data_IF_966222160295
#
_entry.id   IF_966222160295
#
_cell.length_a   1.000
_cell.length_b   1.000
_cell.length_c   1.000
_cell.angle_alpha   90.00
_cell.angle_beta   90.00
_cell.angle_gamma   90.00
#
_symmetry.space_group_name_H-M   'P 1'
#
loop_
_entity.id
_entity.type
_entity.pdbx_description
1 polymer ?
#
# COMPACT_ATOMS: atom_id res chain seq x y z
N UNK A 1 22.40 -46.72 -24.90
CA UNK A 1 22.45 -46.28 -23.71
C UNK A 1 22.68 -44.09 -24.20
N UNK A 2 21.96 -43.76 -23.40
CA UNK A 2 20.61 -42.58 -23.83
C UNK A 2 21.69 -41.12 -23.91
N UNK A 3 20.40 -40.22 -25.49
CA UNK A 3 19.73 -39.64 -24.72
C UNK A 3 18.84 -39.16 -25.63
N UNK A 4 17.53 -39.40 -25.47
CA UNK A 4 16.33 -38.91 -26.34
C UNK A 4 15.51 -37.56 -25.75
N UNK A 5 15.74 -36.05 -26.29
CA UNK A 5 14.91 -35.01 -26.46
C UNK A 5 14.54 -34.57 -27.30
N UNK A 6 13.50 -35.44 -28.29
CA UNK A 6 12.66 -34.62 -28.79
C UNK A 6 11.80 -33.90 -28.53
N UNK A 7 12.36 -32.24 -28.44
CA UNK A 7 11.14 -31.35 -28.02
C UNK A 7 9.84 -31.68 -29.29
N UNK A 8 8.44 -32.02 -28.64
CA UNK A 8 7.93 -32.11 -29.51
C UNK A 8 6.63 -30.68 -29.67
N UNK A 9 6.74 -30.06 -31.13
CA UNK A 9 5.96 -28.86 -31.14
C UNK A 9 4.69 -28.68 -31.63
N UNK A 10 3.83 -28.29 -30.25
CA UNK A 10 2.76 -27.97 -30.49
C UNK A 10 1.82 -27.56 -31.88
N UNK A 11 2.09 -27.49 -32.79
CA UNK A 11 1.64 -27.60 -34.34
C UNK A 11 1.38 -28.76 -34.39
N UNK A 12 2.18 -30.22 -34.42
CA UNK A 12 2.08 -31.57 -34.48
C UNK A 12 0.57 -32.26 -33.52
N UNK A 13 0.37 -31.08 -32.77
CA UNK A 13 -0.78 -31.98 -31.54
C UNK A 13 -2.17 -31.62 -31.81
N UNK A 14 -1.93 -30.63 -33.38
CA UNK A 14 -3.74 -30.47 -33.85
C UNK A 14 -4.16 -31.28 -35.03
N UNK A 15 -3.76 -32.39 -34.89
CA UNK A 15 -3.93 -33.23 -36.07
C UNK A 15 -4.49 -34.98 -35.76
N UNK A 16 -5.39 -34.58 -34.44
CA UNK A 16 -5.82 -36.17 -33.78
C UNK A 16 -7.36 -35.68 -33.77
N UNK A 17 -8.04 -36.52 -34.91
CA UNK A 17 -9.35 -35.88 -35.34
C UNK A 17 -10.15 -37.07 -34.43
N UNK A 18 -11.73 -37.24 -33.94
CA UNK A 18 -12.26 -37.59 -33.35
C UNK A 18 -12.59 -37.56 -31.67
N UNK A 19 -12.82 -36.56 -31.17
CA UNK A 19 -13.30 -36.28 -29.74
C UNK A 19 -14.63 -35.44 -29.69
N UNK A 20 -15.69 -36.17 -30.13
CA UNK A 20 -17.21 -35.77 -30.23
C UNK A 20 -17.75 -35.02 -29.07
N UNK A 21 -17.07 -33.45 -28.55
CA UNK A 21 -17.84 -32.53 -27.50
C UNK A 21 -18.49 -32.03 -27.75
N UNK A 22 -19.77 -32.03 -27.39
CA UNK A 22 -21.18 -31.12 -27.60
C UNK A 22 -20.76 -29.62 -27.93
N UNK A 23 -21.34 -29.18 -28.64
CA UNK A 23 -20.98 -28.00 -29.80
C UNK A 23 -21.39 -27.36 -29.28
N UNK A 24 -22.14 -27.13 -27.73
CA UNK A 24 -23.36 -25.73 -27.40
C UNK A 24 -22.25 -25.11 -26.42
N UNK A 25 -20.91 -25.94 -25.64
CA UNK A 25 -20.48 -25.51 -24.64
C UNK A 25 -19.07 -24.67 -24.84
N UNK A 26 -19.14 -24.72 -26.18
CA UNK A 26 -17.68 -23.88 -26.47
C UNK A 26 -18.29 -22.62 -27.34
N UNK A 27 -19.33 -22.36 -27.75
CA UNK A 27 -20.25 -21.34 -28.38
C UNK A 27 -20.13 -19.66 -27.62
N UNK A 28 -19.78 -20.09 -26.38
CA UNK A 28 -19.78 -18.25 -25.82
C UNK A 28 -18.00 -17.81 -25.36
N UNK A 29 -17.13 -18.25 -26.46
CA UNK A 29 -15.72 -17.93 -25.53
C UNK A 29 -15.45 -17.32 -27.33
N UNK A 30 -16.26 -17.32 -28.01
CA UNK A 30 -15.22 -16.71 -29.59
C UNK A 30 -15.62 -15.05 -29.22
N UNK A 31 -14.64 -14.83 -29.40
CA UNK A 31 -14.19 -12.98 -29.81
C UNK A 31 -14.83 -12.79 -30.73
N UNK A 32 -16.13 -12.09 -31.23
CA UNK A 32 -16.67 -11.04 -31.63
C UNK A 32 -17.88 -9.78 -31.18
N UNK A 33 -17.18 -8.61 -30.83
CA UNK A 33 -18.31 -7.80 -30.89
C UNK A 33 -17.28 -6.29 -30.31
N UNK A 34 -17.20 -5.49 -31.20
CA UNK A 34 -16.73 -3.96 -31.66
C UNK A 34 -16.07 -3.67 -29.75
N UNK A 35 -14.78 -3.06 -29.60
CA UNK A 35 -14.62 -2.33 -28.55
C UNK A 35 -15.52 -1.18 -28.26
N UNK A 36 -16.02 -1.32 -26.84
CA UNK A 36 -17.07 -0.61 -26.40
C UNK A 36 -16.02 0.68 -26.16
N UNK A 37 -16.22 2.27 -27.05
CA UNK A 37 -15.42 3.19 -26.65
C UNK A 37 -15.27 3.86 -24.93
N UNK A 38 -16.12 3.08 -24.01
CA UNK A 38 -15.94 3.68 -23.04
C UNK A 38 -15.32 2.54 -21.78
N UNK A 39 -14.96 2.05 -22.47
CA UNK A 39 -13.76 1.14 -21.19
C UNK A 39 -12.32 1.15 -21.83
N UNK A 40 -11.37 1.68 -21.60
CA UNK A 40 -9.78 1.77 -21.33
C UNK A 40 -9.33 0.34 -20.78
N UNK A 41 -9.40 -0.93 -21.94
CA UNK A 41 -8.87 -2.09 -21.75
C UNK A 41 -7.25 -2.04 -21.61
N UNK A 42 -6.51 -1.70 -20.84
CA UNK A 42 -5.02 -2.34 -20.50
C UNK A 42 -4.35 -3.74 -20.85
N UNK A 43 -4.19 -3.87 -21.89
CA UNK A 43 -2.57 -5.21 -22.15
C UNK A 43 -1.54 -5.01 -21.40
N UNK A 44 -1.53 -5.42 -20.26
CA UNK A 44 -0.06 -5.19 -19.48
C UNK A 44 0.86 -6.51 -19.87
N UNK A 45 1.60 -6.46 -20.75
CA UNK A 45 2.43 -7.55 -21.13
C UNK A 45 3.28 -7.46 -19.66
N UNK A 46 3.43 -8.38 -19.00
CA UNK A 46 3.97 -8.83 -17.97
C UNK A 46 5.36 -10.11 -18.44
N UNK A 47 6.38 -9.68 -18.13
CA UNK A 47 7.74 -10.48 -18.72
C UNK A 47 7.53 -12.22 -18.06
N UNK A 48 7.99 -13.30 -18.43
CA UNK A 48 7.90 -14.12 -18.14
C UNK A 48 8.28 -14.76 -16.93
N UNK A 49 9.23 -14.51 -15.93
CA UNK A 49 9.34 -14.83 -14.72
C UNK A 49 8.71 -14.03 -13.78
N UNK A 50 7.95 -12.93 -13.78
CA UNK A 50 6.72 -12.59 -12.96
C UNK A 50 4.99 -13.63 -13.64
N UNK A 51 5.47 -14.12 -14.74
CA UNK A 51 4.19 -14.72 -15.24
C UNK A 51 4.13 -16.23 -14.30
N UNK A 52 4.94 -16.74 -14.05
CA UNK A 52 4.83 -18.54 -13.35
C UNK A 52 3.97 -18.33 -11.79
N UNK A 53 4.88 -17.01 -11.32
CA UNK A 53 4.25 -17.04 -9.62
C UNK A 53 3.05 -16.36 -9.60
N UNK A 54 2.71 -15.51 -10.67
CA UNK A 54 1.32 -15.29 -11.02
C UNK A 54 0.31 -16.22 -11.34
N UNK A 55 0.69 -17.36 -12.30
CA UNK A 55 0.18 -18.33 -12.81
C UNK A 55 0.25 -18.85 -11.81
N UNK A 56 0.77 -19.61 -10.60
CA UNK A 56 1.21 -20.58 -9.56
C UNK A 56 0.31 -20.03 -8.34
N UNK A 57 -0.31 -18.45 -8.65
CA UNK A 57 -1.02 -17.92 -7.83
C UNK A 57 -2.66 -17.96 -7.94
N UNK A 58 -2.68 -18.04 -9.59
CA UNK A 58 -4.09 -18.11 -9.72
C UNK A 58 -4.60 -19.70 -10.05
N UNK A 59 -3.73 -20.80 -10.32
CA UNK A 59 -3.89 -22.13 -9.80
C UNK A 59 -4.13 -22.14 -8.94
N UNK A 60 -3.95 -21.86 -7.68
CA UNK A 60 -3.66 -22.34 -6.31
C UNK A 60 -5.27 -21.28 -5.64
N UNK A 61 -5.95 -20.32 -6.58
CA UNK A 61 -6.64 -19.76 -6.45
C UNK A 61 -7.63 -20.08 -6.92
N UNK A 62 -8.12 -20.65 -8.17
CA UNK A 62 -8.98 -21.55 -8.96
C UNK A 62 -9.03 -22.63 -7.92
N UNK A 63 -7.98 -23.09 -8.21
CA UNK A 63 -8.19 -24.66 -6.96
C UNK A 63 -8.96 -24.44 -5.92
N UNK A 64 -8.38 -23.36 -5.01
CA UNK A 64 -9.79 -23.03 -3.79
C UNK A 64 -10.94 -22.58 -3.92
N UNK A 65 -11.09 -21.86 -5.08
CA UNK A 65 -12.51 -21.47 -5.45
C UNK A 65 -13.69 -22.30 -5.63
N UNK A 66 -12.90 -24.05 -6.37
CA UNK A 66 -13.38 -24.62 -7.05
C UNK A 66 -13.96 -25.50 -5.87
N UNK A 67 -13.35 -25.55 -4.70
CA UNK A 67 -12.81 -26.93 -3.82
C UNK A 67 -14.10 -26.19 -2.68
N UNK A 68 -13.38 -24.52 -2.29
CA UNK A 68 -14.56 -24.11 -1.17
C UNK A 68 -15.56 -23.04 -1.54
N UNK A 69 -15.68 -22.65 -2.34
CA UNK A 69 -17.04 -21.67 -2.85
C UNK A 69 -16.69 -20.34 -2.59
N UNK A 70 -15.34 -20.00 -2.07
CA UNK A 70 -14.94 -18.25 -1.83
C UNK A 70 -14.44 -17.64 -2.49
N UNK A 71 -14.99 -16.44 -2.89
CA UNK A 71 -14.21 -15.44 -3.58
C UNK A 71 -12.74 -14.80 -2.98
N UNK A 72 -11.72 -15.57 -3.32
CA UNK A 72 -10.24 -15.09 -2.63
C UNK A 72 -9.96 -13.88 -4.15
N UNK A 73 -10.61 -13.13 -4.52
CA UNK A 73 -10.05 -12.25 -5.85
C UNK A 73 -9.46 -10.81 -5.14
N UNK A 74 -9.58 -10.22 -3.65
CA UNK A 74 -9.41 -9.34 -3.00
C UNK A 74 -7.64 -10.03 -2.34
N UNK A 75 -8.19 -11.08 -1.94
CA UNK A 75 -6.06 -11.55 -1.43
C UNK A 75 -5.47 -11.65 -2.26
N UNK A 76 -5.94 -12.64 -3.29
CA UNK A 76 -4.88 -12.60 -4.84
C UNK A 76 -4.08 -11.37 -5.01
N UNK A 77 -5.64 -10.25 -4.97
CA UNK A 77 -4.65 -8.81 -5.64
C UNK A 77 -3.71 -8.15 -4.90
N UNK A 78 -4.14 -8.46 -3.54
CA UNK A 78 -3.05 -8.03 -1.97
C UNK A 78 -1.82 -8.27 -2.36
N UNK A 79 -2.02 -9.97 -2.21
CA UNK A 79 -0.42 -10.73 -2.33
C UNK A 79 -0.14 -10.34 -3.73
N UNK A 80 -0.34 -10.73 -4.77
CA UNK A 80 0.27 -10.09 -5.89
C UNK A 80 1.04 -8.52 -5.86
N UNK A 81 0.20 -8.10 -5.12
CA UNK A 81 0.91 -6.39 -5.08
C UNK A 81 2.20 -6.54 -4.50
N UNK A 82 1.51 -7.04 -2.95
CA UNK A 82 2.97 -7.75 -2.60
C UNK A 82 4.44 -8.29 -2.96
N UNK A 83 3.82 -9.39 -3.84
CA UNK A 83 5.22 -9.69 -4.76
C UNK A 83 5.39 -9.14 -5.68
N UNK A 84 4.75 -8.50 -6.37
CA UNK A 84 5.42 -7.59 -7.19
C UNK A 84 5.97 -6.49 -7.08
N UNK A 85 5.46 -5.57 -5.81
CA UNK A 85 6.05 -4.61 -5.16
C UNK A 85 7.66 -5.23 -4.18
N UNK A 86 7.76 -6.08 -3.83
CA UNK A 86 9.14 -7.13 -3.44
C UNK A 86 9.82 -7.11 -4.43
N UNK A 87 9.81 -7.62 -5.81
CA UNK A 87 10.48 -7.77 -6.87
C UNK A 87 10.67 -6.75 -7.34
N UNK A 88 9.86 -6.07 -7.62
CA UNK A 88 10.67 -4.20 -7.91
C UNK A 88 11.72 -3.85 -7.14
N UNK A 89 11.49 -3.88 -5.28
CA UNK A 89 12.06 -3.00 -4.75
C UNK A 89 13.57 -3.87 -5.17
N UNK A 90 13.54 -5.17 -5.17
CA UNK A 90 14.64 -6.14 -5.13
C UNK A 90 15.76 -5.61 -6.36
N UNK A 91 14.82 -5.25 -7.52
CA UNK A 91 15.60 -5.06 -8.64
C UNK A 91 16.44 -3.61 -8.70
N UNK A 92 15.22 -2.36 -8.61
CA UNK A 92 15.14 -1.35 -7.67
C UNK A 92 16.51 -1.01 -7.31
N UNK A 93 16.60 -2.23 -5.82
CA UNK A 93 17.96 -1.97 -4.75
C UNK A 93 19.00 -2.33 -5.98
N UNK A 94 19.13 -3.13 -6.40
CA UNK A 94 20.27 -3.83 -7.11
C UNK A 94 20.99 -2.81 -8.45
N UNK A 95 19.76 -2.03 -8.88
CA UNK A 95 20.03 -0.84 -9.75
C UNK A 95 20.65 0.31 -9.74
N UNK A 96 19.98 0.97 -8.09
CA UNK A 96 20.03 1.66 -7.47
C UNK A 96 21.71 1.58 -6.51
N UNK A 97 22.47 0.08 -6.40
CA UNK A 97 23.62 0.34 -5.64
C UNK A 97 24.50 0.17 -6.56
N UNK A 98 24.32 -0.13 -8.23
CA UNK A 98 25.47 -0.17 -9.17
C UNK A 98 25.60 1.66 -9.45
N UNK A 99 24.46 2.40 -9.97
CA UNK A 99 24.65 3.85 -10.13
C UNK A 99 24.98 4.14 -8.97
N UNK A 100 24.63 4.29 -7.50
CA UNK A 100 25.30 4.60 -6.76
C UNK A 100 26.91 4.44 -6.14
N UNK A 101 27.59 3.21 -7.18
CA UNK A 101 29.07 2.75 -7.22
C UNK A 101 29.57 3.47 -8.14
N UNK A 102 29.33 4.65 -9.79
CA UNK A 102 29.53 5.38 -10.22
C UNK A 102 30.55 6.61 -9.74
N UNK A 103 31.65 6.70 -10.20
CA UNK A 103 32.67 8.02 -9.85
C UNK A 103 32.72 8.93 -10.40
N UNK A 104 31.71 9.90 -9.75
CA UNK A 104 31.05 11.22 -10.38
C UNK A 104 32.57 12.55 -10.72
N UNK A 105 33.44 12.27 -9.03
CA UNK A 105 34.63 13.26 -9.29
C UNK A 105 35.57 12.89 -8.42
N UNK A 106 36.99 13.62 -8.71
CA UNK A 106 38.11 12.85 -7.96
C UNK A 106 37.99 14.36 -6.67
N UNK A 107 38.03 14.20 -5.44
CA UNK A 107 38.68 15.11 -4.56
C UNK A 107 40.17 14.54 -4.06
N UNK A 108 41.44 15.18 -4.91
CA UNK A 108 42.47 14.84 -4.83
C UNK A 108 43.09 14.01 -5.63
N UNK A 109 43.44 12.65 -4.95
CA UNK A 109 43.73 11.85 -5.36
C UNK A 109 42.61 10.20 -4.78
N UNK A 110 41.73 10.81 -4.57
CA UNK A 110 40.88 9.48 -4.40
C UNK A 110 39.23 9.23 -5.12
N UNK A 111 39.02 8.84 -5.74
CA UNK A 111 37.75 8.41 -6.28
C UNK A 111 36.57 9.11 -6.01
N UNK A 112 35.66 9.21 -6.12
CA UNK A 112 34.27 9.49 -4.99
C UNK A 112 33.59 9.10 -6.03
N UNK A 113 32.91 8.22 -5.41
CA UNK A 113 31.49 7.87 -5.90
C UNK A 113 30.29 8.55 -5.37
N UNK A 114 29.09 8.48 -6.18
CA UNK A 114 28.08 9.35 -6.40
C UNK A 114 27.30 8.99 -4.60
N UNK A 115 27.47 7.80 -4.45
CA UNK A 115 27.19 7.62 -2.55
C UNK A 115 27.62 8.67 -1.79
N UNK A 116 29.16 8.66 -2.22
CA UNK A 116 29.88 9.25 -1.29
C UNK A 116 29.42 11.17 -1.61
N UNK A 117 29.15 11.31 -2.70
CA UNK A 117 28.93 12.70 -2.68
C UNK A 117 27.86 13.09 -2.18
N UNK A 118 26.77 12.33 -2.29
CA UNK A 118 25.50 12.41 -1.70
C UNK A 118 26.06 12.71 0.02
N UNK A 119 26.76 11.34 0.51
CA UNK A 119 27.01 11.57 1.77
C UNK A 119 27.69 13.07 2.39
N UNK A 120 28.45 13.28 1.45
CA UNK A 120 29.00 14.65 1.45
C UNK A 120 28.15 15.60 1.96
N UNK A 121 27.42 16.14 0.69
CA UNK A 121 26.65 17.14 0.50
C UNK A 121 25.05 16.97 1.59
N UNK A 122 24.71 15.51 1.88
CA UNK A 122 23.84 15.35 2.87
C UNK A 122 24.17 16.19 4.20
N UNK A 123 25.71 15.78 4.96
CA UNK A 123 26.29 16.04 5.61
C UNK A 123 26.65 17.96 5.67
N UNK A 124 26.41 18.42 4.92
CA UNK A 124 26.35 19.81 4.57
C UNK A 124 25.39 20.31 4.70
N UNK A 125 24.66 19.92 4.40
CA UNK A 125 23.10 20.42 4.13
C UNK A 125 22.55 20.09 5.72
N UNK A 126 22.84 19.13 6.44
CA UNK A 126 22.41 19.07 7.82
C UNK A 126 22.99 19.51 9.03
N UNK A 127 24.54 20.22 8.49
CA UNK A 127 24.92 21.19 9.67
C UNK A 127 25.15 22.16 9.46
N UNK A 128 24.70 22.82 7.86
CA UNK A 128 24.18 24.14 7.83
C UNK A 128 23.33 25.11 9.11
N UNK A 129 23.71 25.70 9.30
CA UNK A 129 23.19 26.36 10.45
C UNK A 129 21.65 27.35 9.76
N UNK A 130 20.45 27.05 10.74
CA UNK A 130 19.60 27.38 10.59
C UNK A 130 18.85 28.29 10.94
N UNK A 131 17.93 28.87 11.39
CA UNK A 131 17.11 29.63 12.01
C UNK A 131 16.18 28.79 12.87
N UNK A 132 16.00 28.90 13.77
CA UNK A 132 15.47 28.00 14.99
C UNK A 132 13.62 27.86 14.64
N UNK A 133 13.20 28.82 14.15
CA UNK A 133 12.22 28.66 14.25
C UNK A 133 11.40 29.30 12.63
N UNK A 134 12.31 29.57 11.49
CA UNK A 134 11.80 29.47 9.87
C UNK A 134 12.39 27.86 9.46
N UNK A 135 13.11 27.50 10.16
CA UNK A 135 14.32 26.32 9.41
C UNK A 135 15.46 27.19 8.13
N UNK A 136 15.02 28.15 7.86
CA UNK A 136 15.78 29.21 6.84
C UNK A 136 17.36 29.28 6.91
N UNK A 137 18.28 28.88 6.13
CA UNK A 137 19.47 29.09 6.17
C UNK A 137 19.53 30.46 6.38
N UNK A 138 20.63 31.04 7.32
CA UNK A 138 21.29 32.24 8.09
C UNK A 138 22.62 32.40 7.82
N UNK A 139 23.28 32.97 7.40
CA UNK A 139 24.31 33.52 6.89
C UNK A 139 25.48 34.09 8.16
N UNK A 140 24.01 35.34 8.90
CA UNK A 140 24.18 36.27 9.57
C UNK A 140 24.65 35.78 11.47
N UNK A 141 25.60 35.60 11.84
CA UNK A 141 26.34 35.32 12.84
C UNK A 141 25.32 36.35 14.13
N UNK A 142 24.98 37.50 13.91
CA UNK A 142 24.81 38.22 14.71
C UNK A 142 23.10 38.31 15.41
N UNK A 143 22.37 37.95 16.04
CA UNK A 143 21.85 38.01 17.44
C UNK A 143 20.49 36.29 17.55
N UNK A 144 20.88 35.85 16.43
CA UNK A 144 20.24 34.33 16.69
C UNK A 144 20.85 33.64 17.24
N UNK A 145 20.48 32.40 18.07
CA UNK A 145 20.58 30.92 18.30
C UNK A 145 20.92 30.07 16.71
N UNK A 146 21.74 30.08 16.00
CA UNK A 146 21.34 29.13 15.25
C UNK A 146 21.51 27.50 15.41
N UNK A 147 20.79 26.82 14.66
CA UNK A 147 21.26 25.32 15.35
C UNK A 147 21.56 24.86 14.09
N UNK A 148 21.77 23.52 14.06
CA UNK A 148 21.89 22.80 12.71
C UNK A 148 20.78 22.41 12.03
N UNK A 149 20.97 22.26 10.87
CA UNK A 149 19.38 21.76 10.32
C UNK A 149 19.12 20.45 10.94
N UNK A 150 19.88 19.60 10.92
CA UNK A 150 19.69 18.54 11.81
C UNK A 150 18.89 18.40 13.39
N UNK A 151 19.43 19.09 13.95
CA UNK A 151 18.43 19.69 15.32
C UNK A 151 17.30 20.30 15.04
N UNK A 152 17.26 21.29 14.38
CA UNK A 152 15.61 21.69 13.73
C UNK A 152 14.88 20.83 13.08
N UNK A 153 15.44 20.12 11.74
CA UNK A 153 14.60 18.96 11.80
C UNK A 153 14.06 17.57 12.64
N UNK A 154 15.26 17.42 13.64
CA UNK A 154 14.48 16.31 14.54
C UNK A 154 13.30 17.06 15.53
N UNK A 155 13.66 18.37 16.14
CA UNK A 155 12.81 18.86 16.94
C UNK A 155 11.21 19.19 16.06
N UNK A 156 11.43 19.41 14.70
CA UNK A 156 9.92 19.52 13.99
C UNK A 156 9.18 18.44 13.69
N UNK A 157 10.42 16.84 13.63
CA UNK A 157 9.48 15.85 13.80
C UNK A 157 8.93 15.16 14.85
N UNK A 158 9.85 15.93 15.80
CA UNK A 158 9.06 15.17 17.18
C UNK A 158 7.74 16.04 17.61
N UNK A 159 7.97 17.18 17.52
CA UNK A 159 6.82 17.98 18.04
C UNK A 159 5.30 17.93 16.99
N UNK A 160 5.73 17.75 15.91
CA UNK A 160 4.82 16.97 15.26
C UNK A 160 3.81 15.82 15.35
N UNK A 161 5.35 14.79 15.65
CA UNK A 161 4.68 13.53 15.93
C UNK A 161 3.72 13.56 17.20
N UNK A 162 4.41 14.20 18.11
CA UNK A 162 3.36 14.56 19.54
C UNK A 162 2.40 15.58 19.52
N UNK A 163 2.32 16.41 18.81
CA UNK A 163 0.96 16.96 18.45
C UNK A 163 -0.39 15.82 17.47
N UNK A 164 0.30 15.03 17.09
CA UNK A 164 -0.58 14.14 16.25
C UNK A 164 -1.19 13.08 17.52
N UNK A 165 -0.15 12.75 18.53
CA UNK A 165 -0.59 12.06 19.42
C UNK A 165 -1.31 12.54 20.03
N UNK A 166 -1.21 13.64 20.89
CA UNK A 166 -2.04 14.85 21.49
C UNK A 166 -3.52 14.51 21.01
N UNK A 167 -3.40 15.18 19.75
CA UNK A 167 -4.55 15.52 18.99
C UNK A 167 -5.58 14.51 18.75
N UNK A 168 -4.52 13.13 18.54
CA UNK A 168 -5.51 11.67 18.92
C UNK A 168 -6.15 11.39 19.98
N UNK A 169 -5.59 11.33 21.36
CA UNK A 169 -5.57 10.78 22.47
C UNK A 169 -6.85 11.65 23.16
N UNK A 170 -6.73 13.63 22.67
CA UNK A 170 -8.19 14.38 22.65
C UNK A 170 -9.30 13.97 22.04
N UNK A 171 -9.22 13.66 20.80
CA UNK A 171 -10.21 13.16 20.06
C UNK A 171 -10.75 11.99 20.63
N UNK A 172 -9.87 10.71 21.13
CA UNK A 172 -10.91 9.90 21.80
C UNK A 172 -11.71 10.51 23.19
N UNK A 173 -10.83 11.18 24.01
CA UNK A 173 -11.42 11.34 25.06
C UNK A 173 -12.65 12.21 24.97
N UNK A 174 -12.96 12.93 23.89
CA UNK A 174 -13.91 13.91 23.34
C UNK A 174 -15.03 12.61 22.89
N UNK A 175 -14.63 12.04 22.30
CA UNK A 175 -15.49 10.81 22.14
C UNK A 175 -16.00 10.03 23.31
N UNK A 176 -15.27 9.57 23.95
CA UNK A 176 -15.97 8.67 25.29
C UNK A 176 -16.74 9.56 26.18
N UNK A 177 -16.11 10.89 26.27
CA UNK A 177 -16.86 11.92 27.33
C UNK A 177 -18.42 12.17 26.65
N UNK A 178 -18.13 12.03 25.33
CA UNK A 178 -19.96 12.62 24.43
C UNK A 178 -20.51 11.22 25.09
N UNK A 179 -20.04 9.82 24.58
CA UNK A 179 -20.81 8.63 24.81
C UNK A 179 -21.82 8.60 26.27
N UNK A 180 -20.46 8.71 27.78
CA UNK A 180 -21.11 9.08 28.78
C UNK A 180 -21.70 10.19 28.97
N UNK A 181 -21.84 10.92 28.75
CA UNK A 181 -22.87 12.27 28.66
C UNK A 181 -24.23 11.52 27.74
N UNK A 182 -24.03 11.09 26.47
CA UNK A 182 -25.58 10.83 25.68
C UNK A 182 -26.29 9.48 26.39
N UNK A 183 -24.95 8.77 27.32
CA UNK A 183 -25.72 7.57 28.17
C UNK A 183 -26.24 8.12 29.30
N UNK A 184 -25.59 9.36 30.05
CA UNK A 184 -26.46 9.75 31.60
C UNK A 184 -27.86 10.32 30.84
N UNK A 185 -27.91 11.14 29.80
CA UNK A 185 -29.09 11.74 29.30
C UNK A 185 -30.20 11.40 29.31
N UNK A 186 -30.20 9.88 27.99
CA UNK A 186 -31.01 8.72 27.98
C UNK A 186 -31.29 8.10 29.04
N UNK A 187 -30.84 7.70 30.83
CA UNK A 187 -31.06 7.70 31.62
C UNK A 187 -31.84 8.44 32.46
N UNK A 188 -31.35 9.80 32.37
CA UNK A 188 -32.61 10.57 32.69
C UNK A 188 -33.49 10.85 32.57
N UNK A 189 -33.82 10.84 30.92
CA UNK A 189 -35.13 10.88 29.98
C UNK A 189 -35.95 9.63 30.29
N UNK A 190 -35.06 8.21 30.59
CA UNK A 190 -36.42 7.28 31.07
C UNK A 190 -36.80 7.71 31.88
N UNK A 191 -36.05 7.79 33.15
CA UNK A 191 -36.09 7.85 34.74
C UNK A 191 -37.87 8.82 34.30
N UNK A 192 -37.10 10.26 34.01
CA UNK A 192 -38.69 11.33 33.80
C UNK A 192 -39.97 10.71 33.28
N UNK A 193 -39.06 10.27 31.82
CA UNK A 193 -40.32 9.24 31.13
C UNK A 193 -41.50 8.20 32.26
N UNK A 194 -40.58 7.62 32.76
CA UNK A 194 -41.38 6.70 33.79
C UNK A 194 -42.63 7.46 34.96
N UNK A 195 -41.65 8.62 35.48
CA UNK A 195 -42.46 9.19 36.23
C UNK A 195 -43.82 9.66 36.08
N UNK A 196 -43.48 10.47 34.54
CA UNK A 196 -44.54 10.93 33.64
C UNK A 196 -45.73 9.86 33.35
N UNK A 197 -45.48 8.95 33.30
CA UNK A 197 -46.34 7.68 32.76
C UNK A 197 -47.07 6.69 34.41
N UNK A 198 -46.39 7.01 35.39
CA UNK A 198 -47.06 7.22 36.58
C UNK A 198 -47.65 7.81 36.92
N UNK A 199 -47.86 9.14 36.68
CA UNK A 199 -48.19 10.38 37.23
C UNK A 199 -50.03 10.31 36.47
N UNK A 200 -50.31 9.64 34.99
CA UNK A 200 -50.92 9.65 34.42
C UNK A 200 -51.11 8.21 33.91
N UNK A 201 -51.22 7.32 34.89
CA UNK A 201 -51.79 5.86 34.47
C UNK A 201 -51.75 5.33 33.07
N UNK A 202 -50.55 5.67 32.49
CA UNK A 202 -50.18 5.00 31.48
C UNK A 202 -49.12 4.20 31.46
N UNK A 203 -49.38 3.00 30.94
CA UNK A 203 -47.64 2.00 30.68
C UNK A 203 -47.21 1.97 29.47
N UNK A 204 -45.62 2.73 29.95
CA UNK A 204 -44.98 2.63 29.01
C UNK A 204 -44.84 1.17 28.13
N UNK A 205 -44.80 0.90 26.67
CA UNK A 205 -44.68 -0.34 26.09
C UNK A 205 -42.99 0.24 25.75
N UNK A 206 -42.36 -1.27 26.36
CA UNK A 206 -40.63 -1.12 26.16
C UNK A 206 -40.81 -1.83 24.57
N UNK A 207 -39.94 -0.56 24.18
CA UNK A 207 -39.80 -0.95 22.35
C UNK A 207 -38.01 -1.38 22.43
N UNK A 208 -38.13 -2.96 22.06
CA UNK A 208 -37.07 -3.62 22.03
C UNK A 208 -36.01 -3.14 20.97
#
# INVERSE_FOLDING_TARGET
MPDNKTIIDSADLMEVDDVNIDEESFADLTATKQADPSTMDFYVQMRGYTMSDFETMVVHAAAAQLISGRNFQREIKEEAAVIATNKVTAELEKATKDVMSIVVSKRGKEDVTLSQMIGMEAKDYLTQLVDPYSGEPKTDNWGARNIPRVQYLAGKYLRDHFKGQIDGALKDLISEVRAEISKQIAAAIAAEREKFAQAIGYEIKKTR
#
